data_IF_193326157580
#
_entry.id   IF_193326157580
#
_cell.length_a   1.000
_cell.length_b   1.000
_cell.length_c   1.000
_cell.angle_alpha   90.00
_cell.angle_beta   90.00
_cell.angle_gamma   90.00
#
_symmetry.space_group_name_H-M   'P 1'
#
loop_
_entity.id
_entity.type
_entity.pdbx_description
1 polymer ?
#
# COMPACT_ATOMS: atom_id res chain seq x y z
N UNK A 1 11.91 22.02 11.96
CA UNK A 1 10.71 22.21 12.19
C UNK A 1 10.06 22.59 10.95
N UNK A 2 9.45 21.60 10.14
CA UNK A 2 8.83 20.90 8.87
C UNK A 2 7.84 22.16 8.65
N UNK A 3 8.02 23.22 7.59
CA UNK A 3 6.77 24.18 7.66
C UNK A 3 5.74 22.97 6.39
N UNK A 4 4.39 22.52 7.09
CA UNK A 4 3.73 22.13 6.18
C UNK A 4 2.70 22.76 5.12
N UNK A 5 3.19 22.96 3.96
CA UNK A 5 2.53 23.60 3.00
C UNK A 5 0.86 23.31 3.06
N UNK A 6 -0.09 24.01 2.70
CA UNK A 6 -1.66 23.68 2.71
C UNK A 6 -1.79 22.66 1.48
N UNK A 7 -1.95 21.47 1.18
CA UNK A 7 -2.07 20.53 0.10
C UNK A 7 -3.80 20.34 -0.36
N UNK A 8 -3.97 20.49 -0.80
CA UNK A 8 -5.68 20.39 -1.57
C UNK A 8 -6.22 18.67 -1.42
N UNK A 9 -6.50 18.61 0.33
CA UNK A 9 -6.83 17.29 0.33
C UNK A 9 -8.12 17.25 -0.66
N UNK A 10 -8.35 16.47 -1.97
CA UNK A 10 -9.62 16.37 -2.75
C UNK A 10 -10.40 15.42 -1.94
N UNK A 11 -10.31 15.23 -0.55
CA UNK A 11 -11.52 14.66 0.73
C UNK A 11 -12.27 15.29 1.21
N UNK A 12 -11.47 16.46 1.15
CA UNK A 12 -12.44 17.79 1.78
C UNK A 12 -13.02 18.27 1.29
N UNK A 13 -12.58 18.36 -0.08
CA UNK A 13 -13.45 18.96 -1.15
C UNK A 13 -14.75 17.67 -1.63
N UNK A 14 -14.23 16.85 -1.69
CA UNK A 14 -15.67 15.69 -1.91
C UNK A 14 -16.04 15.41 -0.37
N UNK A 15 -15.84 16.28 0.71
CA UNK A 15 -16.71 16.04 1.93
C UNK A 15 -17.75 17.29 1.74
N UNK A 16 -17.19 18.33 1.73
CA UNK A 16 -17.82 19.89 1.35
C UNK A 16 -18.51 19.92 0.09
N UNK A 17 -18.51 19.08 -0.70
CA UNK A 17 -19.59 18.87 -1.67
C UNK A 17 -20.56 17.54 -1.27
N UNK A 18 -20.45 16.80 -0.01
CA UNK A 18 -21.03 16.19 0.29
C UNK A 18 -22.11 16.60 1.12
N UNK A 19 -21.41 17.65 2.18
CA UNK A 19 -22.21 18.53 2.88
C UNK A 19 -23.14 19.90 2.25
N UNK A 20 -22.78 20.54 1.14
CA UNK A 20 -23.29 21.40 0.28
C UNK A 20 -24.77 20.75 -0.28
N UNK A 21 -24.92 19.40 -0.75
CA UNK A 21 -26.18 18.13 -1.21
C UNK A 21 -26.90 18.17 0.03
N UNK A 22 -27.00 18.66 1.13
CA UNK A 22 -27.48 18.37 2.37
C UNK A 22 -28.48 19.54 2.53
N UNK A 23 -29.44 20.16 2.67
CA UNK A 23 -30.13 21.68 2.58
C UNK A 23 -31.37 20.95 1.75
N UNK A 24 -32.13 21.01 3.08
CA UNK A 24 -33.57 20.61 2.59
C UNK A 24 -34.90 21.67 2.12
N UNK A 25 -34.24 22.53 2.09
CA UNK A 25 -35.06 23.74 2.05
C UNK A 25 -35.15 24.41 1.04
N UNK A 26 -34.83 23.93 -0.68
CA UNK A 26 -35.06 24.78 -1.64
C UNK A 26 -35.65 23.87 -2.59
N UNK A 27 -37.23 24.16 -2.73
CA UNK A 27 -38.00 23.54 -3.73
C UNK A 27 -37.91 24.54 -4.64
N UNK A 28 -37.04 24.85 -5.84
CA UNK A 28 -38.20 26.09 -7.00
C UNK A 28 -36.92 25.54 -7.97
N UNK A 29 -37.48 24.50 -9.04
CA UNK A 29 -37.49 24.82 -10.49
C UNK A 29 -35.57 24.64 -11.25
N UNK A 30 -34.60 24.15 -11.10
CA UNK A 30 -34.04 23.66 -11.76
C UNK A 30 -33.55 22.07 -12.16
N UNK A 31 -33.43 20.77 -12.46
CA UNK A 31 -32.91 19.67 -12.57
C UNK A 31 -31.42 20.04 -13.29
N UNK A 32 -30.22 20.67 -12.65
CA UNK A 32 -29.21 20.56 -13.78
C UNK A 32 -28.83 19.03 -14.38
N UNK A 33 -29.59 18.78 -15.60
CA UNK A 33 -28.92 16.98 -15.74
C UNK A 33 -27.36 17.27 -15.82
N UNK A 34 -27.04 16.29 -15.40
CA UNK A 34 -25.52 15.91 -15.30
C UNK A 34 -24.51 16.32 -17.04
N UNK A 35 -25.50 16.22 -18.02
CA UNK A 35 -25.15 16.80 -18.75
C UNK A 35 -24.50 18.25 -19.32
N UNK A 36 -24.89 19.14 -18.70
CA UNK A 36 -25.42 20.78 -19.11
C UNK A 36 -24.20 21.21 -17.96
N UNK A 37 -23.38 20.47 -16.67
CA UNK A 37 -22.47 20.88 -16.30
C UNK A 37 -21.03 20.37 -17.38
N UNK A 38 -21.13 19.44 -17.77
CA UNK A 38 -20.43 18.95 -18.52
C UNK A 38 -20.00 19.35 -20.27
N UNK A 39 -21.06 19.43 -20.70
CA UNK A 39 -21.26 20.66 -21.94
C UNK A 39 -20.49 22.14 -21.84
N UNK A 40 -20.82 22.72 -20.23
CA UNK A 40 -19.86 23.85 -19.55
C UNK A 40 -18.24 23.24 -19.80
N UNK A 41 -17.69 22.33 -19.40
CA UNK A 41 -16.48 22.37 -19.71
C UNK A 41 -15.87 21.57 -20.61
N UNK A 42 -16.71 21.74 -21.60
CA UNK A 42 -16.39 21.41 -23.22
C UNK A 42 -15.93 22.76 -23.72
N UNK A 43 -16.45 23.80 -22.90
CA UNK A 43 -16.45 25.17 -23.50
C UNK A 43 -15.32 26.25 -22.89
N UNK A 44 -14.83 25.92 -21.77
CA UNK A 44 -13.22 26.52 -21.53
C UNK A 44 -12.51 25.50 -21.77
N UNK A 45 -11.73 25.57 -22.74
CA UNK A 45 -10.11 24.77 -22.84
C UNK A 45 -9.18 24.16 -22.04
N UNK A 46 -10.19 22.82 -21.53
CA UNK A 46 -9.46 21.99 -20.61
C UNK A 46 -9.30 20.70 -20.49
N UNK A 47 -8.43 19.89 -21.59
CA UNK A 47 -8.38 19.12 -22.71
C UNK A 47 -9.11 17.78 -22.10
N UNK A 48 -9.95 17.13 -22.04
CA UNK A 48 -10.77 15.77 -21.57
C UNK A 48 -9.81 14.71 -21.80
N UNK A 49 -8.78 14.98 -22.66
CA UNK A 49 -7.66 13.95 -22.92
C UNK A 49 -6.79 14.22 -21.44
N UNK A 50 -6.24 15.17 -21.23
CA UNK A 50 -5.30 15.86 -20.30
C UNK A 50 -5.85 15.29 -18.57
N UNK A 51 -7.23 14.86 -18.32
CA UNK A 51 -8.02 14.73 -17.27
C UNK A 51 -7.75 12.96 -17.28
N UNK A 52 -8.05 12.02 -18.26
CA UNK A 52 -7.91 10.87 -18.51
C UNK A 52 -6.27 10.55 -18.32
N UNK A 53 -5.37 11.19 -19.21
CA UNK A 53 -3.77 11.10 -19.06
C UNK A 53 -3.07 10.94 -17.49
N UNK A 54 -4.17 12.01 -16.56
CA UNK A 54 -3.57 11.79 -15.27
C UNK A 54 -4.11 11.27 -14.69
N UNK A 55 -5.49 10.41 -14.66
CA UNK A 55 -5.88 9.57 -14.59
C UNK A 55 -5.62 8.13 -14.70
N UNK A 56 -4.80 7.85 -15.75
CA UNK A 56 -4.04 6.59 -16.16
C UNK A 56 -3.21 6.95 -15.44
N UNK A 57 -2.30 8.03 -15.61
CA UNK A 57 -0.99 8.15 -14.80
C UNK A 57 -1.53 7.33 -13.70
N UNK A 58 -2.47 8.16 -12.50
CA UNK A 58 -2.42 7.53 -11.58
C UNK A 58 -2.67 6.15 -10.76
N UNK A 59 -3.68 5.32 -11.90
CA UNK A 59 -3.94 4.25 -12.16
C UNK A 59 -2.29 3.33 -12.24
N UNK A 60 -1.42 3.57 -12.87
CA UNK A 60 -0.49 3.16 -13.25
C UNK A 60 0.58 3.28 -12.11
N UNK A 61 0.58 4.14 -11.21
CA UNK A 61 1.03 4.82 -10.08
C UNK A 61 0.76 3.42 -9.05
N UNK A 62 -0.51 3.30 -8.94
CA UNK A 62 -1.26 2.61 -8.03
C UNK A 62 -1.01 1.20 -8.06
N UNK A 63 -0.67 0.76 -9.59
CA UNK A 63 -0.79 -0.69 -9.53
C UNK A 63 0.75 -0.67 -9.21
N UNK A 64 1.53 0.28 -9.52
CA UNK A 64 3.24 -0.60 -9.12
C UNK A 64 3.31 -0.40 -7.57
N UNK A 65 2.70 0.86 -6.92
CA UNK A 65 2.47 0.78 -5.37
C UNK A 65 2.02 -0.80 -5.04
N UNK A 66 1.27 -1.28 -5.96
CA UNK A 66 0.31 -2.21 -5.07
C UNK A 66 1.19 -3.95 -5.27
N UNK A 67 1.94 -3.76 -6.28
CA UNK A 67 2.95 -4.69 -6.51
C UNK A 67 3.93 -4.51 -5.84
N UNK A 68 4.40 -3.44 -5.37
CA UNK A 68 5.56 -3.38 -4.25
C UNK A 68 5.02 -3.51 -2.81
N UNK A 69 3.85 -3.33 -2.58
CA UNK A 69 3.53 -3.47 -1.18
C UNK A 69 3.15 -5.11 -1.03
N UNK A 70 2.37 -5.85 -2.68
CA UNK A 70 2.42 -7.33 -2.15
C UNK A 70 3.47 -8.17 -2.52
N UNK A 71 4.97 -7.64 -3.06
CA UNK A 71 6.29 -8.38 -2.45
C UNK A 71 7.00 -7.84 -1.24
N UNK A 72 6.25 -6.77 -0.76
CA UNK A 72 6.93 -5.93 0.83
C UNK A 72 5.83 -7.52 1.61
N UNK A 73 4.87 -7.84 1.53
CA UNK A 73 3.97 -8.34 2.20
C UNK A 73 4.44 -10.11 2.31
N UNK A 74 4.71 -10.53 0.97
CA UNK A 74 5.62 -11.76 0.98
C UNK A 74 6.54 -11.94 1.34
N UNK A 75 7.71 -11.02 1.92
CA UNK A 75 8.79 -10.47 2.68
C UNK A 75 8.53 -10.56 4.14
N UNK A 76 7.36 -10.09 4.23
CA UNK A 76 7.27 -10.10 5.90
C UNK A 76 6.69 -11.86 6.52
N UNK A 77 6.14 -12.21 5.50
CA UNK A 77 5.30 -13.55 5.70
C UNK A 77 6.60 -14.82 5.93
N UNK A 78 7.94 -14.77 4.85
CA UNK A 78 8.63 -15.28 4.57
C UNK A 78 9.56 -15.07 6.20
N UNK A 79 9.94 -13.53 6.35
CA UNK A 79 10.91 -13.62 7.30
C UNK A 79 10.56 -13.72 8.70
N UNK A 80 8.91 -13.80 8.82
CA UNK A 80 8.05 -14.46 10.15
C UNK A 80 7.82 -16.10 10.24
N UNK A 81 8.21 -16.86 9.02
CA UNK A 81 8.17 -17.97 9.14
C UNK A 81 9.58 -18.63 9.22
N UNK A 82 10.36 -17.82 8.55
CA UNK A 82 11.86 -18.15 9.03
C UNK A 82 12.40 -17.92 10.63
N UNK A 83 11.63 -17.26 11.50
CA UNK A 83 12.04 -16.78 12.41
C UNK A 83 11.05 -17.51 13.75
N UNK A 84 10.25 -18.39 13.27
CA UNK A 84 9.53 -19.59 13.76
C UNK A 84 10.43 -20.34 13.81
N UNK A 85 10.80 -20.85 12.87
CA UNK A 85 11.59 -22.42 12.42
C UNK A 85 13.06 -22.09 13.52
N UNK A 86 13.92 -20.69 13.06
CA UNK A 86 14.80 -20.61 14.72
C UNK A 86 14.37 -20.61 15.17
N UNK A 87 13.35 -20.20 15.93
CA UNK A 87 12.79 -19.98 17.49
C UNK A 87 12.61 -21.75 18.05
N UNK A 88 12.18 -22.68 16.73
CA UNK A 88 11.78 -24.33 17.09
C UNK A 88 12.90 -24.51 17.00
N UNK A 89 14.06 -24.66 16.35
CA UNK A 89 15.27 -25.33 16.44
C UNK A 89 16.23 -24.72 17.66
N UNK A 90 15.96 -23.53 18.18
CA UNK A 90 16.54 -23.08 19.17
C UNK A 90 16.00 -23.83 20.80
N UNK A 91 14.22 -23.87 20.53
CA UNK A 91 14.37 -24.45 21.47
C UNK A 91 14.28 -26.07 21.58
N UNK A 92 14.63 -26.58 20.68
CA UNK A 92 14.54 -28.06 20.71
C UNK A 92 16.10 -28.71 21.09
N UNK A 93 17.60 -27.47 20.65
CA UNK A 93 18.41 -27.07 21.12
C UNK A 93 18.89 -26.96 22.48
N UNK A 94 17.84 -26.43 23.30
CA UNK A 94 17.97 -26.02 24.27
C UNK A 94 17.18 -27.02 25.80
N UNK A 95 16.01 -27.40 24.87
CA UNK A 95 15.24 -28.92 25.74
C UNK A 95 16.37 -29.96 25.82
N UNK A 96 17.15 -29.98 24.35
CA UNK A 96 17.36 -31.44 24.16
C UNK A 96 19.08 -31.09 24.87
N UNK A 97 19.53 -30.27 25.25
CA UNK A 97 20.95 -30.15 26.31
C UNK A 97 19.95 -30.04 27.49
N UNK A 98 19.25 -30.13 27.78
CA UNK A 98 18.63 -30.61 29.29
C UNK A 98 18.53 -32.42 29.51
N UNK A 99 17.93 -32.73 28.38
CA UNK A 99 17.33 -34.15 28.87
C UNK A 99 18.33 -35.40 28.36
N UNK A 100 19.88 -34.74 28.09
CA UNK A 100 20.51 -35.90 27.60
C UNK A 100 21.78 -35.89 28.38
N UNK A 101 21.86 -35.16 29.49
CA UNK A 101 22.90 -35.50 30.40
C UNK A 101 22.98 -37.20 31.04
N UNK A 102 24.27 -37.56 30.73
CA UNK A 102 24.37 -38.90 30.86
C UNK A 102 25.19 -38.94 32.50
N UNK A 103 24.11 -39.18 33.42
CA UNK A 103 24.73 -39.30 34.99
C UNK A 103 26.08 -40.60 35.46
N UNK A 104 26.69 -40.58 36.01
CA UNK A 104 27.43 -41.69 36.27
C UNK A 104 26.51 -42.27 37.57
N UNK A 105 26.26 -43.67 37.30
CA UNK A 105 25.32 -43.82 38.50
C UNK A 105 25.69 -44.51 39.67
N UNK A 106 27.78 -44.52 39.32
CA UNK A 106 27.71 -44.31 40.90
C UNK A 106 28.40 -43.00 41.77
N UNK A 107 28.46 -41.86 41.34
CA UNK A 107 28.94 -40.80 41.84
C UNK A 107 27.66 -39.65 41.56
N UNK A 108 26.96 -39.67 40.47
CA UNK A 108 25.57 -38.24 40.46
C UNK A 108 26.48 -37.83 39.53
N UNK A 109 27.64 -37.63 39.12
CA UNK A 109 28.47 -36.90 38.01
C UNK A 109 28.09 -37.00 36.55
N UNK A 110 28.05 -35.48 36.11
CA UNK A 110 27.63 -35.57 34.65
C UNK A 110 28.97 -35.82 33.70
N UNK A 111 28.90 -36.91 33.30
CA UNK A 111 29.74 -37.77 32.49
C UNK A 111 30.11 -37.07 31.10
N UNK A 112 28.54 -36.68 30.57
CA UNK A 112 28.68 -35.92 29.56
C UNK A 112 27.32 -35.69 28.77
N UNK A 113 27.62 -34.94 27.59
CA UNK A 113 25.80 -34.49 26.97
C UNK A 113 25.92 -35.39 25.37
N UNK A 114 25.00 -36.31 25.54
CA UNK A 114 24.56 -37.02 24.00
C UNK A 114 23.82 -35.85 23.37
N UNK A 115 24.46 -35.59 22.36
CA UNK A 115 24.43 -34.60 21.32
C UNK A 115 23.68 -34.83 19.88
N UNK A 116 22.10 -34.14 20.16
CA UNK A 116 21.98 -34.53 18.68
C UNK A 116 22.38 -34.26 17.65
N UNK A 117 23.83 -34.36 16.65
CA UNK A 117 24.72 -33.66 15.63
C UNK A 117 23.68 -33.28 14.45
N UNK A 118 22.46 -33.72 14.38
CA UNK A 118 21.61 -33.42 13.28
C UNK A 118 20.73 -31.70 13.83
N UNK A 119 20.25 -31.81 14.56
CA UNK A 119 19.74 -29.95 14.84
C UNK A 119 20.80 -29.32 15.13
N UNK A 120 21.56 -29.68 16.10
CA UNK A 120 22.65 -28.63 15.45
C UNK A 120 23.40 -28.07 14.25
N UNK A 121 23.43 -29.03 13.40
CA UNK A 121 23.69 -28.90 11.77
C UNK A 121 22.53 -27.92 11.34
N UNK A 122 21.38 -28.31 11.46
CA UNK A 122 20.22 -27.61 11.00
C UNK A 122 19.72 -26.26 11.91
N UNK A 123 20.38 -25.77 12.76
CA UNK A 123 20.40 -24.53 13.27
C UNK A 123 21.92 -24.11 12.55
N UNK A 124 22.46 -24.28 13.19
CA UNK A 124 23.54 -23.90 11.77
C UNK A 124 23.51 -23.32 10.43
N UNK A 125 22.53 -24.08 9.75
CA UNK A 125 21.99 -23.87 8.45
C UNK A 125 21.45 -22.43 8.38
N UNK A 126 20.01 -23.05 9.03
CA UNK A 126 19.10 -22.05 9.28
C UNK A 126 19.21 -20.38 9.78
N UNK A 127 20.69 -20.04 10.84
CA UNK A 127 21.30 -19.51 11.30
C UNK A 127 22.22 -18.45 10.25
N UNK A 128 23.09 -19.21 9.60
CA UNK A 128 23.55 -18.79 8.16
C UNK A 128 22.83 -18.11 7.41
N UNK A 129 21.83 -18.97 6.68
CA UNK A 129 20.86 -18.53 5.95
C UNK A 129 20.27 -16.88 6.47
N UNK A 130 20.03 -16.91 7.09
CA UNK A 130 19.40 -15.40 8.22
C UNK A 130 20.41 -14.62 8.20
N UNK A 131 22.03 -15.03 8.53
CA UNK A 131 22.80 -14.23 8.50
C UNK A 131 23.14 -13.54 7.19
N UNK A 132 23.35 -14.38 5.64
CA UNK A 132 23.27 -14.17 4.81
C UNK A 132 22.16 -13.13 4.45
N UNK A 133 21.17 -13.57 4.60
CA UNK A 133 19.89 -12.37 4.08
C UNK A 133 19.90 -11.20 5.03
N UNK A 134 20.09 -11.07 5.94
CA UNK A 134 20.86 -9.53 6.81
C UNK A 134 21.89 -8.89 6.34
N UNK A 135 22.76 -9.54 6.55
CA UNK A 135 24.22 -8.74 5.76
C UNK A 135 23.92 -8.29 4.60
N UNK A 136 23.40 -9.30 3.40
CA UNK A 136 23.05 -8.81 2.03
C UNK A 136 22.13 -7.19 2.01
N UNK A 137 21.46 -7.12 3.51
CA UNK A 137 20.04 -6.07 3.23
C UNK A 137 19.25 -6.46 2.83
N UNK A 138 19.01 -7.03 1.61
CA UNK A 138 18.10 -7.79 0.82
C UNK A 138 16.44 -7.09 1.24
N UNK A 139 16.32 -8.14 2.68
CA UNK A 139 15.45 -7.61 3.68
C UNK A 139 14.55 -6.07 4.10
N UNK A 140 15.55 -5.70 4.26
CA UNK A 140 15.52 -4.23 4.53
C UNK A 140 15.44 -3.44 3.36
N UNK A 141 15.96 -3.78 2.02
CA UNK A 141 15.78 -3.00 0.76
C UNK A 141 14.23 -3.27 0.55
N UNK A 142 13.82 -4.28 0.46
CA UNK A 142 12.75 -5.07 -0.13
C UNK A 142 11.51 -4.25 1.09
N UNK A 143 12.02 -4.08 2.33
CA UNK A 143 10.63 -3.63 3.23
C UNK A 143 10.64 -2.41 3.36
N UNK A 144 11.54 -1.78 2.56
CA UNK A 144 11.43 -0.07 2.66
C UNK A 144 11.19 0.38 1.08
N UNK A 145 11.07 -0.50 0.45
CA UNK A 145 10.41 -0.16 -1.03
C UNK A 145 9.35 0.71 -1.37
N UNK A 146 8.15 0.25 -0.64
CA UNK A 146 7.22 1.43 -0.93
C UNK A 146 7.26 2.80 -0.71
N UNK A 147 7.63 3.15 1.05
CA UNK A 147 8.22 4.19 1.10
C UNK A 147 9.53 4.89 0.31
N UNK A 148 10.50 4.12 -0.09
CA UNK A 148 11.10 4.36 -1.15
C UNK A 148 10.38 5.39 -2.35
N UNK A 149 9.84 4.39 -3.07
CA UNK A 149 8.82 4.26 -3.95
C UNK A 149 8.25 6.03 -4.52
N UNK A 150 7.27 5.62 -2.79
CA UNK A 150 6.40 7.34 -2.65
C UNK A 150 7.18 8.81 -2.94
N UNK A 151 8.58 8.28 -1.97
CA UNK A 151 9.57 9.41 -2.00
C UNK A 151 9.81 9.52 -3.12
N UNK A 152 10.82 8.25 -4.29
CA UNK A 152 10.95 9.19 -5.42
C UNK A 152 10.09 9.54 -6.34
N UNK A 153 8.71 8.55 -6.52
CA UNK A 153 7.52 9.49 -7.25
C UNK A 153 7.54 11.12 -6.60
N UNK A 154 7.53 11.31 -5.64
CA UNK A 154 7.02 12.88 -5.02
C UNK A 154 8.54 13.28 -5.50
N UNK A 155 9.61 13.10 -6.03
CA UNK A 155 10.64 14.10 -6.49
C UNK A 155 10.52 14.23 -7.46
N UNK A 156 10.04 13.61 -8.35
CA UNK A 156 9.53 13.51 -9.91
C UNK A 156 8.32 14.14 -9.97
N UNK A 157 7.36 13.99 -9.32
CA UNK A 157 5.93 15.04 -9.62
C UNK A 157 6.09 16.59 -8.78
N UNK A 158 7.41 16.62 -8.12
CA UNK A 158 7.20 18.13 -7.81
C UNK A 158 7.09 19.28 -8.69
N UNK A 159 8.18 19.24 -9.96
CA UNK A 159 8.01 19.74 -10.75
C UNK A 159 6.47 20.36 -11.65
N UNK A 160 6.14 18.80 -11.24
CA UNK A 160 4.27 18.89 -12.37
C UNK A 160 3.30 19.55 -10.77
N UNK A 161 3.75 20.05 -9.50
CA UNK A 161 3.28 20.15 -8.65
C UNK A 161 1.88 19.23 -8.36
N UNK A 162 2.50 18.17 -8.18
CA UNK A 162 1.72 16.87 -8.21
C UNK A 162 2.29 15.97 -6.84
N UNK A 163 1.48 15.58 -6.05
CA UNK A 163 2.20 14.77 -5.01
C UNK A 163 1.36 13.57 -5.03
N UNK A 164 1.85 12.43 -4.45
CA UNK A 164 1.24 10.93 -4.27
C UNK A 164 1.73 10.65 -3.25
N UNK A 165 0.29 10.20 -2.72
CA UNK A 165 -0.08 9.85 -1.47
C UNK A 165 -0.35 8.16 -1.06
N UNK A 166 0.90 7.20 -0.62
CA UNK A 166 1.07 6.03 -0.72
C UNK A 166 0.28 5.24 0.68
N UNK A 167 -0.27 5.88 1.12
CA UNK A 167 -0.61 5.27 2.34
C UNK A 167 -2.25 4.87 2.33
N UNK A 168 -3.06 6.21 2.25
CA UNK A 168 -4.69 5.78 2.87
C UNK A 168 -5.34 5.66 1.55
N UNK A 169 -5.05 6.69 0.59
CA UNK A 169 -6.20 6.58 -0.56
C UNK A 169 -5.48 6.43 -1.82
N UNK A 170 -4.25 6.03 -1.87
CA UNK A 170 -3.16 6.04 -3.19
C UNK A 170 -3.92 7.17 -4.21
N UNK A 171 -3.75 8.25 -3.85
CA UNK A 171 -4.49 9.23 -4.55
C UNK A 171 -3.36 10.10 -5.22
N UNK A 172 -3.25 11.03 -6.16
CA UNK A 172 -2.74 11.98 -6.09
C UNK A 172 -3.46 13.08 -5.54
N UNK A 173 -2.40 13.92 -5.39
CA UNK A 173 -3.16 15.66 -5.16
C UNK A 173 -2.78 16.52 -4.99
N UNK A 174 -2.87 17.59 -5.60
CA UNK A 174 -2.28 18.90 -6.65
C UNK A 174 -1.63 19.98 -5.78
N UNK A 175 -1.02 20.82 -5.65
CA UNK A 175 -0.06 21.74 -4.64
C UNK A 175 -1.02 22.88 -5.35
N UNK A 176 -1.46 23.84 -4.60
CA UNK A 176 -1.96 24.77 -4.76
C UNK A 176 -2.20 26.12 -5.82
N UNK A 177 -1.07 25.48 -6.24
CA UNK A 177 -0.38 26.39 -7.59
C UNK A 177 -1.23 25.87 -9.22
N UNK A 178 -2.22 25.16 -9.11
CA UNK A 178 -2.81 24.51 -10.07
C UNK A 178 -4.05 25.44 -9.31
N UNK A 179 -5.17 25.69 -10.55
CA UNK A 179 -6.11 26.46 -11.11
C UNK A 179 -7.22 25.77 -10.09
N UNK A 180 -7.97 26.14 -9.30
CA UNK A 180 -8.84 25.25 -8.99
C UNK A 180 -10.23 24.75 -9.42
N UNK A 181 -10.37 25.41 -10.59
CA UNK A 181 -11.46 25.00 -11.50
C UNK A 181 -11.10 23.74 -12.22
N UNK A 182 -9.91 23.51 -11.98
CA UNK A 182 -9.28 22.49 -13.47
C UNK A 182 -9.14 21.50 -12.23
N UNK A 183 -8.74 21.34 -10.87
CA UNK A 183 -9.17 20.24 -9.59
C UNK A 183 -10.40 20.10 -10.00
N UNK A 184 -11.41 21.19 -9.60
CA UNK A 184 -12.94 20.75 -9.53
C UNK A 184 -13.24 19.88 -10.47
N UNK A 185 -13.10 20.25 -11.87
CA UNK A 185 -13.47 19.75 -13.18
C UNK A 185 -12.49 18.19 -13.60
N UNK A 186 -11.43 17.98 -12.74
CA UNK A 186 -10.47 16.54 -12.59
C UNK A 186 -11.68 15.88 -11.25
N UNK A 187 -12.27 16.12 -10.32
CA UNK A 187 -12.66 15.83 -9.35
C UNK A 187 -14.16 15.07 -10.25
N UNK A 188 -15.01 16.21 -10.77
CA UNK A 188 -16.22 15.54 -11.48
C UNK A 188 -15.74 14.18 -12.59
N UNK A 189 -15.10 14.45 -13.30
CA UNK A 189 -14.36 13.59 -14.80
C UNK A 189 -14.49 12.17 -13.66
N UNK A 190 -13.47 11.92 -12.62
CA UNK A 190 -13.17 10.74 -12.02
C UNK A 190 -14.01 10.25 -11.80
N UNK A 191 -15.50 11.10 -11.11
CA UNK A 191 -16.49 10.46 -10.21
C UNK A 191 -17.33 9.99 -10.92
N UNK A 192 -17.20 10.49 -12.10
CA UNK A 192 -18.31 10.44 -13.62
C UNK A 192 -17.70 8.77 -14.04
N UNK A 193 -15.87 8.67 -14.50
CA UNK A 193 -15.34 7.50 -14.56
C UNK A 193 -16.16 6.44 -13.89
N UNK A 194 -15.97 6.45 -12.33
CA UNK A 194 -16.39 5.65 -11.12
C UNK A 194 -17.25 5.31 -11.25
N UNK A 195 -18.61 6.31 -11.49
CA UNK A 195 -20.30 5.61 -11.81
C UNK A 195 -20.36 4.80 -12.87
N UNK A 196 -20.07 5.04 -14.04
CA UNK A 196 -20.00 4.25 -15.31
C UNK A 196 -19.33 2.78 -15.21
N UNK A 197 -18.11 2.69 -14.78
CA UNK A 197 -17.55 1.06 -14.15
C UNK A 197 -17.95 0.86 -13.09
N UNK A 198 -18.63 1.04 -12.16
CA UNK A 198 -19.52 0.70 -11.17
C UNK A 198 -21.09 -0.26 -12.08
N UNK A 199 -21.57 0.92 -12.79
CA UNK A 199 -22.81 0.26 -13.67
C UNK A 199 -22.50 -0.54 -14.32
N UNK A 200 -21.48 -0.72 -15.15
CA UNK A 200 -20.39 -2.21 -15.95
C UNK A 200 -20.31 -3.57 -15.03
N UNK A 201 -19.94 -3.13 -14.00
CA UNK A 201 -19.36 -4.36 -13.31
C UNK A 201 -21.13 -4.76 -12.32
N UNK A 202 -22.00 -4.08 -12.13
CA UNK A 202 -23.44 -4.51 -12.19
C UNK A 202 -24.05 -5.56 -12.81
N UNK A 203 -23.37 -4.58 -14.58
CA UNK A 203 -24.54 -5.34 -15.18
C UNK A 203 -23.86 -6.60 -15.77
N UNK A 204 -23.03 -6.75 -15.55
CA UNK A 204 -21.75 -8.55 -15.71
C UNK A 204 -22.61 -9.28 -14.63
N UNK A 205 -22.24 -8.89 -13.15
CA UNK A 205 -22.90 -9.82 -11.98
C UNK A 205 -23.86 -9.77 -12.34
N UNK A 206 -25.23 -8.98 -13.01
CA UNK A 206 -26.51 -9.90 -13.25
C UNK A 206 -26.65 -10.72 -14.42
N UNK A 207 -25.66 -10.40 -15.68
CA UNK A 207 -25.64 -11.39 -16.59
C UNK A 207 -25.14 -12.96 -16.46
N UNK A 208 -23.76 -12.52 -15.29
CA UNK A 208 -23.70 -14.19 -15.00
C UNK A 208 -24.62 -14.83 -14.01
N UNK A 209 -25.44 -14.30 -13.50
CA UNK A 209 -26.85 -15.01 -12.73
C UNK A 209 -28.16 -15.36 -13.04
N UNK A 210 -28.27 -15.23 -14.31
CA UNK A 210 -29.44 -15.77 -14.89
C UNK A 210 -28.48 -16.75 -15.87
#
# INVERSE_FOLDING_TARGET
MANRQPVWDISQVEKAQASKNFNPNNTSNQKPTSSSKLHNLRNGQINVQTYYDIYIFEERLKQNLLQIKKIQRNYRIITAIWSIFLGYFLWCFVTYKNSTTIYNEENGEVLGYKRNKIYTICLLITSSIGLYYLLTGKIQRKLNGPSKFTQQCNKTLKPFNLQFHGDHKYRLSFYRRIPRRFVEGYILFVTELKKRSKLKKEMQNKKEKE
#
